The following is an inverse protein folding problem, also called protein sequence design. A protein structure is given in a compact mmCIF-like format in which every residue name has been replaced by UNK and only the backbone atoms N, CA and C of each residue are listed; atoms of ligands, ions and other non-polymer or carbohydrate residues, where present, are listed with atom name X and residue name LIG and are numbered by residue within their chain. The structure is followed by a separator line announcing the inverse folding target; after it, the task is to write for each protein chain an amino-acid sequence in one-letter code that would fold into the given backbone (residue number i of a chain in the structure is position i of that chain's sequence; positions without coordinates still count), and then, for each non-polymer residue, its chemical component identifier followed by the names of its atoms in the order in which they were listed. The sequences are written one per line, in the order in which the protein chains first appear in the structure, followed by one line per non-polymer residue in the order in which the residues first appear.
data_IF_324783695723
#
_entry.id   IF_324783695723
#
_cell.length_a   1.000
_cell.length_b   1.000
_cell.length_c   1.000
_cell.angle_alpha   90.00
_cell.angle_beta   90.00
_cell.angle_gamma   90.00
#
_symmetry.space_group_name_H-M   'P 1'
#
loop_
_entity.id
_entity.type
_entity.pdbx_description
1 polymer ?
#
# COMPACT_ATOMS: atom_id res chain seq x y z
N UNK A 1 10.27 0.41 -15.19
CA UNK A 1 10.26 0.46 -13.83
C UNK A 1 9.46 1.90 -13.78
N UNK A 2 9.73 3.13 -14.44
CA UNK A 2 8.46 4.19 -14.35
C UNK A 2 7.77 4.34 -14.38
N UNK A 3 6.74 3.31 -14.90
CA UNK A 3 5.34 3.26 -15.10
C UNK A 3 4.72 2.29 -13.61
N UNK A 4 5.65 1.29 -13.66
CA UNK A 4 5.55 0.60 -12.26
C UNK A 4 5.71 1.30 -10.95
N UNK A 5 6.79 2.58 -10.66
CA UNK A 5 7.17 2.94 -9.92
C UNK A 5 5.55 3.83 -9.64
N UNK A 6 5.39 4.68 -10.63
CA UNK A 6 4.35 5.71 -10.95
C UNK A 6 2.94 5.19 -10.21
N UNK A 7 2.48 4.13 -10.67
CA UNK A 7 1.93 3.17 -10.53
C UNK A 7 1.49 3.03 -9.11
N UNK A 8 2.53 2.45 -8.59
CA UNK A 8 2.60 1.36 -7.10
C UNK A 8 2.17 2.95 -6.31
N UNK A 9 2.76 4.15 -6.30
CA UNK A 9 3.08 5.45 -5.54
C UNK A 9 1.92 5.55 -5.73
N UNK A 10 0.67 6.01 -6.98
CA UNK A 10 -0.23 6.54 -6.65
C UNK A 10 -1.29 5.30 -6.53
N UNK A 11 -1.10 4.37 -6.45
CA UNK A 11 -1.88 3.24 -5.30
C UNK A 11 -1.56 3.36 -3.90
N UNK A 12 -0.76 3.15 -3.48
CA UNK A 12 -0.08 3.48 -2.20
C UNK A 12 -0.81 4.99 -1.96
N UNK A 13 -0.99 5.79 -2.29
CA UNK A 13 -1.32 7.37 -2.16
C UNK A 13 -2.62 7.21 -1.92
N UNK A 14 -3.43 6.57 -2.93
CA UNK A 14 -4.63 6.24 -2.78
C UNK A 14 -5.47 5.96 -1.82
N UNK A 15 -4.44 4.69 -1.54
CA UNK A 15 -4.78 3.61 -0.30
C UNK A 15 -5.22 4.23 1.27
N UNK A 16 -3.77 5.46 1.32
CA UNK A 16 -3.95 5.96 2.60
C UNK A 16 -4.71 6.97 2.29
N UNK A 17 -5.42 7.30 1.58
CA UNK A 17 -6.52 8.66 1.72
C UNK A 17 -7.96 7.71 1.62
N UNK A 18 -7.83 6.59 1.42
CA UNK A 18 -9.09 5.87 1.41
C UNK A 18 -9.09 5.36 3.26
N UNK A 19 -8.00 4.85 3.39
CA UNK A 19 -7.88 4.47 5.05
C UNK A 19 -8.13 5.48 6.08
N UNK A 20 -7.54 6.62 5.25
CA UNK A 20 -7.98 8.22 6.40
C UNK A 20 -9.42 8.07 6.41
N UNK A 21 -10.19 7.79 5.25
CA UNK A 21 -11.43 8.26 5.47
C UNK A 21 -12.27 7.21 5.51
N UNK A 22 -11.80 5.76 5.80
CA UNK A 22 -12.72 4.96 6.20
C UNK A 22 -12.43 4.75 7.98
N UNK A 23 -11.16 5.32 8.56
CA UNK A 23 -11.07 5.53 9.54
C UNK A 23 -11.95 7.04 10.33
N UNK A 24 -12.49 7.93 9.60
CA UNK A 24 -12.80 9.21 9.88
C UNK A 24 -14.99 9.20 9.76
N UNK A 25 -14.85 8.30 8.82
CA UNK A 25 -16.34 8.17 8.20
C UNK A 25 -17.12 7.08 8.94
N UNK A 26 -17.05 6.82 10.05
CA UNK A 26 -17.40 6.05 10.96
C UNK A 26 -17.47 4.49 10.12
N UNK A 27 -16.84 4.27 8.99
CA UNK A 27 -16.81 2.99 8.26
C UNK A 27 -15.69 2.08 9.00
N UNK A 28 -15.21 2.34 9.85
CA UNK A 28 -14.05 1.56 10.21
C UNK A 28 -14.29 0.18 11.35
N UNK A 29 -15.13 0.21 11.34
CA UNK A 29 -16.26 -1.06 12.13
C UNK A 29 -17.56 -1.24 11.68
N UNK A 30 -17.71 -1.06 10.06
CA UNK A 30 -18.90 -1.06 9.61
C UNK A 30 -18.72 -3.04 8.80
N UNK A 31 -17.98 -3.31 9.19
CA UNK A 31 -18.01 -4.60 8.46
C UNK A 31 -17.15 -5.91 9.21
N UNK A 32 -17.27 -6.47 10.31
CA UNK A 32 -17.31 -7.51 11.47
C UNK A 32 -16.51 -8.54 10.62
N UNK A 33 -16.55 -8.88 10.06
CA UNK A 33 -16.44 -10.19 8.48
C UNK A 33 -15.15 -10.05 8.42
N UNK A 34 -13.79 -10.58 8.07
CA UNK A 34 -12.48 -10.45 7.06
C UNK A 34 -13.16 -11.79 6.40
N UNK A 35 -12.64 -12.11 5.11
CA UNK A 35 -12.73 -11.42 4.64
C UNK A 35 -13.56 -10.59 3.27
N UNK A 36 -15.12 -11.23 3.98
CA UNK A 36 -15.98 -11.15 3.15
C UNK A 36 -16.50 -9.77 4.25
N UNK A 37 -17.41 -9.29 3.74
CA UNK A 37 -18.64 -8.13 4.38
C UNK A 37 -19.64 -8.54 4.17
N UNK A 38 -20.56 -9.08 5.31
CA UNK A 38 -22.36 -9.12 5.45
C UNK A 38 -22.31 -10.15 4.38
N UNK A 39 -21.56 -10.94 3.92
CA UNK A 39 -21.47 -12.32 2.49
C UNK A 39 -20.86 -11.60 1.52
N UNK A 40 -20.56 -9.66 1.45
CA UNK A 40 -20.67 -9.54 0.07
C UNK A 40 -19.07 -9.35 0.32
N UNK A 41 -18.85 -9.31 -1.60
CA UNK A 41 -17.09 -8.96 -1.65
C UNK A 41 -17.30 -7.46 -2.39
N UNK A 42 -18.36 -7.08 -3.10
CA UNK A 42 -18.21 -6.04 -3.94
C UNK A 42 -19.44 -5.17 -3.02
N UNK A 43 -19.09 -3.53 -3.47
CA UNK A 43 -20.05 -2.68 -3.19
C UNK A 43 -21.16 -2.93 -3.31
N UNK A 44 -22.47 -2.49 -3.05
CA UNK A 44 -23.84 -3.02 -3.27
C UNK A 44 -24.53 -0.91 -3.19
N UNK A 45 -23.66 -0.38 -3.19
CA UNK A 45 -24.78 0.60 -2.94
C UNK A 45 -23.68 2.13 -2.24
N UNK A 46 -23.94 2.85 -1.48
CA UNK A 46 -23.45 4.04 -0.63
C UNK A 46 -23.38 4.40 1.01
N UNK A 47 -22.70 2.95 1.37
CA UNK A 47 -22.89 2.47 2.89
C UNK A 47 -21.31 2.48 3.28
N UNK A 48 -21.58 2.61 4.51
CA UNK A 48 -20.44 2.42 5.22
C UNK A 48 -19.41 1.08 5.21
N UNK A 49 -20.25 0.37 4.91
CA UNK A 49 -19.56 -1.45 4.48
C UNK A 49 -19.06 -1.40 3.12
N UNK A 50 -19.67 -0.30 2.07
CA UNK A 50 -19.10 -0.27 0.80
C UNK A 50 -17.91 0.60 0.95
N UNK A 51 -17.67 1.45 1.49
CA UNK A 51 -16.35 2.09 1.83
C UNK A 51 -15.73 1.37 2.63
N UNK A 52 -15.71 0.65 3.43
CA UNK A 52 -14.75 -0.04 4.02
C UNK A 52 -14.35 -1.28 2.71
N UNK A 53 -15.46 -2.01 2.22
CA UNK A 53 -15.18 -2.97 0.90
C UNK A 53 -13.92 -2.37 0.05
N UNK A 54 -14.59 -0.70 -0.44
CA UNK A 54 -13.42 -0.32 -1.66
C UNK A 54 -12.18 -0.44 -0.98
N UNK A 55 -12.06 -0.11 0.42
CA UNK A 55 -10.99 0.11 0.66
C UNK A 55 -9.51 -0.97 1.03
N UNK A 56 -10.34 -2.37 1.21
CA UNK A 56 -9.81 -3.43 1.05
C UNK A 56 -9.61 -3.98 -0.56
N UNK A 57 -10.81 -3.53 -1.53
CA UNK A 57 -9.94 -3.40 -2.97
C UNK A 57 -8.99 -3.17 -3.42
N UNK A 58 -8.76 -1.16 -2.65
CA UNK A 58 -7.66 -0.57 -3.57
C UNK A 58 -6.44 -1.39 -2.16
N UNK A 59 -6.02 -2.01 -1.67
CA UNK A 59 -5.09 -3.03 -0.86
C UNK A 59 -4.67 -3.94 -1.53
N UNK A 60 -5.51 -4.69 -1.94
CA UNK A 60 -5.27 -6.02 -3.63
C UNK A 60 -4.47 -5.45 -4.48
N UNK A 61 -5.40 -4.15 -4.81
CA UNK A 61 -4.39 -3.50 -6.36
C UNK A 61 -3.25 -2.99 -6.07
N UNK A 62 -3.07 -1.97 -4.74
CA UNK A 62 -1.79 -1.73 -4.03
C UNK A 62 -0.74 -3.16 -4.07
N UNK A 63 -1.04 -4.01 -4.03
CA UNK A 63 -0.05 -5.42 -3.73
C UNK A 63 -0.19 -5.86 -4.99
N UNK A 64 -0.71 -5.62 -5.87
CA UNK A 64 -0.61 -6.05 -7.01
C UNK A 64 0.48 -4.84 -7.77
N UNK A 65 0.26 -3.78 -7.68
CA UNK A 65 1.05 -2.94 -7.91
C UNK A 65 2.53 -2.95 -7.81
N UNK A 66 2.48 -3.29 -6.66
CA UNK A 66 3.73 -3.68 -5.51
C UNK A 66 4.43 -4.42 -6.17
N UNK A 67 3.73 -5.89 -6.44
CA UNK A 67 4.65 -6.89 -7.33
C UNK A 67 5.05 -6.52 -8.67
N UNK A 68 4.29 -5.94 -9.26
CA UNK A 68 4.79 -5.40 -10.60
C UNK A 68 5.94 -4.63 -10.02
N UNK A 69 5.85 -3.76 -9.46
CA UNK A 69 7.38 -2.81 -9.25
C UNK A 69 8.11 -3.85 -9.26
N UNK A 70 8.19 -5.02 -8.00
CA UNK A 70 8.93 -5.47 -7.44
C UNK A 70 9.79 -6.91 -8.63
N UNK A 71 8.70 -7.13 -9.81
CA UNK A 71 9.21 -8.12 -10.94
C UNK A 71 10.08 -7.18 -11.24
N UNK A 72 9.49 -5.88 -12.09
CA UNK A 72 9.83 -5.81 -12.92
C UNK A 72 11.86 -4.77 -12.69
N UNK A 73 11.39 -4.38 -10.91
CA UNK A 73 13.06 -4.21 -10.57
C UNK A 73 13.95 -5.13 -10.65
N UNK A 74 13.93 -6.73 -10.26
CA UNK A 74 14.66 -7.32 -10.30
C UNK A 74 14.44 -8.04 -11.47
N UNK A 75 13.86 -8.07 -12.72
CA UNK A 75 14.34 -8.39 -14.29
C UNK A 75 15.18 -6.97 -15.23
N UNK A 76 15.32 -6.43 -14.58
CA UNK A 76 16.07 -5.45 -14.92
C UNK A 76 17.65 -5.08 -14.54
N UNK A 77 18.49 -5.67 -15.53
CA UNK A 77 19.85 -6.55 -14.77
C UNK A 77 20.43 -5.10 -14.92
N UNK A 78 20.37 -4.35 -15.15
CA UNK A 78 20.64 -2.71 -14.93
C UNK A 78 20.19 -1.84 -13.48
N UNK A 79 19.18 -2.29 -13.12
CA UNK A 79 19.35 -2.09 -11.57
C UNK A 79 19.79 -2.12 -10.59
N UNK A 80 20.14 -1.04 -9.31
CA UNK A 80 20.91 -1.08 -8.15
C UNK A 80 20.02 -2.27 -7.26
N UNK A 81 21.13 -3.19 -6.73
CA UNK A 81 20.52 -4.34 -6.27
C UNK A 81 19.61 -3.35 -4.70
N UNK A 82 19.70 -2.45 -4.41
CA UNK A 82 19.20 -1.07 -3.03
C UNK A 82 17.90 -1.55 -3.73
N UNK A 83 17.76 -1.13 -5.46
CA UNK A 83 16.15 0.02 -5.24
C UNK A 83 15.45 -1.84 -5.38
N UNK A 84 16.18 -3.05 -5.71
CA UNK A 84 15.20 -4.08 -5.70
C UNK A 84 15.21 -4.72 -4.53
N UNK A 85 15.84 -4.58 -3.38
CA UNK A 85 15.41 -4.75 -2.39
C UNK A 85 14.56 -4.26 -1.25
N UNK A 86 14.60 -2.18 -1.52
CA UNK A 86 13.75 -1.71 -0.95
C UNK A 86 11.90 -1.76 -1.83
N UNK A 87 12.32 -2.61 -2.96
CA UNK A 87 11.12 -3.26 -3.90
C UNK A 87 10.34 -4.55 -2.95
N UNK A 88 10.95 -4.93 -2.30
CA UNK A 88 10.34 -6.09 -1.76
C UNK A 88 10.54 -6.22 0.00
N UNK A 89 11.14 -4.84 0.30
CA UNK A 89 10.43 -4.76 1.79
C UNK A 89 9.61 -4.21 1.62
N UNK A 90 8.98 -3.24 0.67
CA UNK A 90 7.86 -2.46 0.42
C UNK A 90 6.53 -3.67 -0.11
N UNK A 91 7.17 -4.87 -0.65
CA UNK A 91 6.12 -6.06 -1.02
C UNK A 91 5.90 -6.23 0.87
N UNK A 92 6.94 -6.49 0.98
CA UNK A 92 6.62 -7.70 2.90
C UNK A 92 5.98 -6.64 3.76
N UNK A 93 6.39 -4.88 3.69
CA UNK A 93 5.36 -4.05 4.51
C UNK A 93 4.23 -4.35 4.44
N UNK A 94 3.38 -4.48 3.02
CA UNK A 94 2.14 -4.23 2.61
C UNK A 94 1.73 -5.39 2.96
N UNK A 95 2.21 -6.62 2.80
CA UNK A 95 1.82 -8.21 3.21
C UNK A 95 1.47 -8.28 4.74
N UNK A 96 2.51 -7.60 5.63
CA UNK A 96 2.16 -7.39 7.16
C UNK A 96 1.13 -6.37 7.47
N UNK A 97 0.96 -5.42 6.98
CA UNK A 97 0.10 -4.10 6.78
C UNK A 97 -1.19 -4.66 6.68
N UNK A 98 -1.64 -5.70 5.37
CA UNK A 98 -3.19 -6.37 5.20
C UNK A 98 -3.63 -7.38 6.41
N UNK A 99 -2.56 -7.56 6.96
CA UNK A 99 -2.73 -8.48 8.37
C UNK A 99 -3.16 -7.96 9.26
N UNK A 100 -2.16 -6.66 9.73
CA UNK A 100 -2.35 -5.63 10.60
C UNK A 100 -3.83 -4.78 10.61
N UNK A 101 -3.96 -4.68 9.25
CA UNK A 101 -5.54 -4.18 8.79
C UNK A 101 -6.93 -5.53 9.06
N UNK A 102 -6.36 -6.62 8.90
CA UNK A 102 -7.37 -8.05 9.09
C UNK A 102 -7.66 -7.82 10.88
N UNK A 103 -6.77 -7.80 11.56
CA UNK A 103 -6.56 -7.75 12.80
C UNK A 103 -7.14 -6.48 13.64
N UNK A 104 -7.39 -5.31 13.17
CA UNK A 104 -8.43 -4.00 13.70
C UNK A 104 -9.61 -4.96 13.61
N UNK A 105 -10.31 -5.94 12.88
CA UNK A 105 -11.76 -6.86 12.46
C UNK A 105 -11.61 -7.41 13.97
N UNK A 106 -10.20 -8.48 14.02
CA UNK A 106 -10.25 -9.41 15.31
C UNK A 106 -10.33 -8.83 16.35
N UNK A 107 -9.95 -7.52 16.93
CA UNK A 107 -9.80 -6.51 18.07
C UNK A 107 -10.41 -6.07 18.50
N UNK A 108 -11.90 -5.76 17.67
CA UNK A 108 -12.52 -4.41 18.15
C UNK A 108 -12.27 -3.40 18.01
N UNK A 109 -10.80 -2.90 16.88
CA UNK A 109 -10.24 -1.86 16.76
C UNK A 109 -9.30 -0.83 18.27
N UNK A 110 -8.83 -2.43 18.65
CA UNK A 110 -7.65 -1.91 20.17
C UNK A 110 -6.51 -0.82 19.65
N UNK A 111 -6.48 -0.06 20.16
CA UNK A 111 -5.38 1.15 19.73
C UNK A 111 -4.48 0.64 19.33
N UNK A 112 -3.76 -0.11 19.89
CA UNK A 112 -2.54 -0.72 19.62
C UNK A 112 -1.82 -1.38 18.07
N UNK A 113 -3.53 -2.11 17.74
CA UNK A 113 -3.48 -2.60 16.54
C UNK A 113 -3.79 -1.59 15.12
N UNK A 114 -4.74 -0.40 15.72
CA UNK A 114 -4.85 0.90 14.88
C UNK A 114 -3.82 1.52 14.65
N UNK A 115 -3.00 1.82 15.73
CA UNK A 115 -1.48 2.77 15.70
C UNK A 115 -0.91 1.41 15.00
N UNK A 116 -0.63 0.74 14.88
CA UNK A 116 0.71 -0.84 14.14
C UNK A 116 0.10 0.02 12.80
N UNK A 117 -1.13 -0.21 12.37
CA UNK A 117 -1.57 -0.04 11.32
C UNK A 117 -0.94 1.15 10.50
N UNK A 118 -1.42 2.21 11.37
CA UNK A 118 -1.03 3.28 10.32
C UNK A 118 0.23 3.80 10.64
N UNK A 119 1.65 3.21 11.44
CA UNK A 119 2.85 2.97 11.23
C UNK A 119 3.12 1.98 10.24
N UNK A 120 2.60 0.65 10.06
CA UNK A 120 3.53 0.11 8.64
C UNK A 120 3.09 0.62 7.26
N UNK A 121 1.50 1.23 7.34
CA UNK A 121 1.30 2.07 6.02
C UNK A 121 2.56 3.29 5.85
N UNK A 122 2.83 4.00 6.69
CA UNK A 122 3.61 4.39 6.78
C UNK A 122 5.34 4.68 6.50
N UNK A 123 5.55 3.32 7.19
CA UNK A 123 6.59 2.73 6.54
C UNK A 123 6.61 2.02 4.98
N UNK A 124 5.42 1.66 4.57
CA UNK A 124 5.08 1.25 3.24
C UNK A 124 5.60 2.69 2.35
N UNK A 125 4.78 3.51 2.66
CA UNK A 125 4.98 5.21 1.99
C UNK A 125 6.74 4.99 1.96
N UNK A 126 6.96 5.53 3.06
CA UNK A 126 8.51 5.26 3.11
C UNK A 126 9.51 4.60 2.42
N UNK A 127 9.29 3.29 2.40
CA UNK A 127 9.98 2.50 1.69
C UNK A 127 9.96 2.87 0.11
N UNK A 128 8.77 3.16 -0.49
CA UNK A 128 8.40 3.86 -1.53
C UNK A 128 9.37 5.02 -2.33
N UNK A 129 9.35 5.82 -1.54
CA UNK A 129 9.56 7.39 -1.68
C UNK A 129 11.19 6.96 -1.40
N UNK A 130 11.72 6.16 -0.42
CA UNK A 130 13.45 6.36 -0.63
C UNK A 130 13.57 5.58 -1.84
N UNK A 131 12.93 4.25 -2.30
CA UNK A 131 13.06 3.75 -3.46
C UNK A 131 13.34 4.44 -4.88
N UNK A 132 12.26 5.77 -4.78
CA UNK A 132 12.28 6.17 -6.06
C UNK A 132 13.11 7.34 -6.35
N UNK A 133 14.10 7.93 -4.66
CA UNK A 133 15.18 8.44 -4.32
C UNK A 133 16.16 8.63 -4.75
N UNK A 134 16.64 6.26 -4.58
CA UNK A 134 17.77 6.09 -4.95
C UNK A 134 17.31 5.76 -6.44
N UNK A 135 16.26 5.88 -7.22
CA UNK A 135 16.73 5.45 -8.74
C UNK A 135 16.62 6.53 -9.75
N UNK A 136 16.08 7.44 -9.23
CA UNK A 136 15.84 8.80 -9.95
C UNK A 136 17.02 9.75 -10.37
N UNK A 137 18.55 9.70 -9.81
CA UNK A 137 20.08 9.71 -10.02
C UNK A 137 20.24 9.09 -10.80
N UNK A 138 20.02 7.72 -11.28
CA UNK A 138 20.57 6.37 -12.30
C UNK A 138 19.96 7.30 -13.89
N UNK A 139 19.43 8.03 -13.58
CA UNK A 139 18.38 8.52 -15.21
C UNK A 139 18.98 9.58 -15.10
N UNK A 140 19.33 10.79 -14.83
CA UNK A 140 19.60 11.75 -14.71
C UNK A 140 21.24 11.74 -15.55
N UNK A 141 21.37 12.67 -16.76
CA UNK A 141 22.99 12.87 -16.70
C UNK A 141 23.44 13.94 -15.80
N UNK A 142 24.43 13.50 -15.50
CA UNK A 142 25.40 14.56 -14.35
C UNK A 142 25.72 15.67 -14.84
N UNK A 143 25.27 16.73 -14.20
CA UNK A 143 25.23 18.18 -14.36
C UNK A 143 26.92 18.11 -15.01
N UNK A 144 26.54 19.05 -16.10
CA UNK A 144 27.81 19.36 -17.02
C UNK A 144 29.08 20.18 -15.82
N UNK A 145 30.19 19.46 -15.60
CA UNK A 145 30.53 20.20 -15.14
C UNK A 145 31.85 21.51 -15.56
N UNK A 146 31.49 22.59 -15.18
CA UNK A 146 32.20 23.88 -15.91
C UNK A 146 33.02 24.30 -15.23
#
# INVERSE_FOLDING_TARGET
MVRAAIVAIAATFGLLLTGAYTASSGAAWACPQWPLCHGKYFPTGWTSADVHILHRWLALITIGAIVWLLVVAVRDAGMSARVSMLAGLALALTLIETLIGAANIWTELANWVRISHLAFATLVWGALIVLVAEWLPLRLPAPART
#
